data_IF_128454987240
#
_entry.id   IF_128454987240
#
_cell.length_a   1.000
_cell.length_b   1.000
_cell.length_c   1.000
_cell.angle_alpha   90.00
_cell.angle_beta   90.00
_cell.angle_gamma   90.00
#
_symmetry.space_group_name_H-M   'P 1'
#
loop_
_entity.id
_entity.type
_entity.pdbx_description
1 polymer ?
#
# COMPACT_ATOMS: atom_id res chain seq x y z
N UNK A 1 -65.79 40.45 -30.85
CA UNK A 1 -65.86 40.74 -29.57
C UNK A 1 -64.58 40.48 -28.56
N UNK A 2 -64.06 41.99 -28.58
CA UNK A 2 -62.61 41.11 -27.31
C UNK A 2 -63.22 41.25 -25.70
N UNK A 3 -62.90 40.86 -24.82
CA UNK A 3 -62.88 41.19 -23.23
C UNK A 3 -61.93 40.79 -23.04
N UNK A 4 -60.83 41.61 -22.31
CA UNK A 4 -60.64 42.14 -21.18
C UNK A 4 -59.39 41.20 -19.89
N UNK A 5 -58.32 41.93 -19.96
CA UNK A 5 -57.25 41.13 -18.73
C UNK A 5 -58.38 41.21 -17.82
N UNK A 6 -57.67 40.20 -16.69
CA UNK A 6 -57.29 40.02 -15.16
C UNK A 6 -55.88 39.21 -14.66
N UNK A 7 -55.20 40.40 -14.04
CA UNK A 7 -54.01 39.54 -13.29
C UNK A 7 -54.14 38.94 -12.17
N UNK A 8 -53.81 37.79 -11.36
CA UNK A 8 -54.26 37.58 -10.08
C UNK A 8 -52.84 36.87 -10.03
N UNK A 9 -51.98 37.55 -9.15
CA UNK A 9 -50.99 36.38 -8.39
C UNK A 9 -51.49 35.25 -7.50
N UNK A 10 -50.71 34.33 -7.43
CA UNK A 10 -50.52 33.50 -6.23
C UNK A 10 -48.99 33.02 -5.79
N UNK A 11 -48.62 33.63 -4.66
CA UNK A 11 -47.59 33.00 -3.99
C UNK A 11 -47.79 31.04 -4.08
N UNK A 12 -46.04 30.62 -4.31
CA UNK A 12 -45.74 29.73 -3.55
C UNK A 12 -44.09 29.49 -2.91
N UNK A 13 -44.32 29.89 -1.32
CA UNK A 13 -43.37 29.74 -0.94
C UNK A 13 -42.99 27.82 -0.49
N UNK A 14 -41.66 27.50 -0.40
CA UNK A 14 -41.05 26.05 0.27
C UNK A 14 -40.90 25.21 0.02
N UNK A 15 -39.84 24.71 -0.51
CA UNK A 15 -39.28 23.88 1.01
C UNK A 15 -37.80 24.33 0.48
N UNK A 16 -36.96 24.50 1.97
CA UNK A 16 -35.56 24.21 2.33
C UNK A 16 -35.17 23.27 2.29
N UNK A 17 -34.87 22.01 1.51
CA UNK A 17 -34.17 20.84 1.67
C UNK A 17 -33.00 20.81 3.14
N UNK A 18 -33.42 20.45 3.37
CA UNK A 18 -32.38 20.51 5.15
C UNK A 18 -31.41 19.70 4.34
N UNK A 19 -30.23 19.46 3.72
CA UNK A 19 -29.35 18.91 4.01
C UNK A 19 -28.30 18.70 5.03
N UNK A 20 -29.02 17.85 5.99
CA UNK A 20 -28.37 17.00 7.10
C UNK A 20 -27.26 16.34 6.62
N UNK A 21 -26.25 16.53 5.44
CA UNK A 21 -25.41 15.50 5.40
C UNK A 21 -24.73 15.40 7.34
N UNK A 22 -25.47 14.22 7.86
CA UNK A 22 -24.40 13.79 8.87
C UNK A 22 -23.43 13.86 8.88
N UNK A 23 -23.02 14.78 9.85
CA UNK A 23 -21.43 14.56 10.37
C UNK A 23 -20.77 12.94 10.18
N UNK A 24 -20.13 12.41 9.18
CA UNK A 24 -19.83 11.45 9.09
C UNK A 24 -18.64 11.20 10.38
N UNK A 25 -18.75 10.93 11.22
CA UNK A 25 -17.37 10.77 12.64
C UNK A 25 -16.74 9.95 11.26
N UNK A 26 -15.32 10.26 11.03
CA UNK A 26 -14.56 9.46 10.61
C UNK A 26 -14.33 8.54 11.81
N UNK A 27 -15.02 7.54 10.89
CA UNK A 27 -14.66 6.36 11.47
C UNK A 27 -12.85 5.79 11.25
N UNK A 28 -11.85 5.89 12.01
CA UNK A 28 -10.71 5.67 11.39
C UNK A 28 -10.32 4.30 11.85
N UNK A 29 -11.31 3.38 11.31
CA UNK A 29 -10.94 2.41 10.58
C UNK A 29 -10.55 1.85 9.29
N UNK A 30 -9.46 2.18 9.46
CA UNK A 30 -8.48 1.74 7.77
C UNK A 30 -8.51 -0.05 8.09
N UNK A 31 -9.57 -0.64 6.68
CA UNK A 31 -9.48 -1.77 6.84
C UNK A 31 -8.05 -2.55 6.85
N UNK A 32 -8.25 -3.94 7.25
CA UNK A 32 -7.44 -5.30 7.26
C UNK A 32 -6.93 -4.92 6.08
N UNK A 33 -5.78 -5.22 5.90
CA UNK A 33 -4.65 -5.84 4.63
C UNK A 33 -4.66 -6.75 4.14
N UNK A 34 -4.07 -7.46 3.32
CA UNK A 34 -3.33 -8.46 3.31
C UNK A 34 -1.76 -8.09 2.38
N UNK A 35 -0.58 -8.60 3.27
CA UNK A 35 0.70 -8.12 2.69
C UNK A 35 1.55 -9.10 2.35
N UNK A 36 2.17 -8.85 1.35
CA UNK A 36 3.07 -9.73 0.91
C UNK A 36 5.01 -9.18 0.40
N UNK A 37 5.49 -9.63 0.54
CA UNK A 37 7.15 -9.20 0.50
C UNK A 37 7.97 -9.82 -0.53
N UNK A 38 8.17 -9.12 -1.37
CA UNK A 38 9.29 -10.12 -2.17
C UNK A 38 10.29 -9.49 -2.82
N UNK A 39 11.49 -10.26 -2.75
CA UNK A 39 13.15 -9.90 -3.55
C UNK A 39 13.46 -10.91 -4.67
N UNK A 40 13.89 -10.18 -5.66
CA UNK A 40 14.35 -10.70 -6.48
C UNK A 40 16.42 -10.70 -7.26
N UNK A 41 16.91 -11.31 -6.92
CA UNK A 41 18.25 -11.08 -7.32
C UNK A 41 18.48 -11.15 -9.00
N UNK A 42 19.15 -10.56 -9.44
CA UNK A 42 19.60 -10.57 -10.92
C UNK A 42 21.16 -10.20 -11.23
N UNK A 43 21.61 -10.74 -12.22
CA UNK A 43 22.73 -10.27 -12.27
C UNK A 43 23.29 -11.34 -11.41
N UNK A 44 22.86 -12.76 -11.38
CA UNK A 44 23.65 -13.53 -10.55
C UNK A 44 23.27 -13.08 -8.79
N UNK A 45 22.90 -12.04 -8.30
CA UNK A 45 22.44 -11.82 -7.78
C UNK A 45 21.67 -12.70 -6.88
N UNK A 46 21.80 -12.93 -5.43
CA UNK A 46 20.86 -13.81 -4.49
C UNK A 46 20.24 -13.02 -3.64
N UNK A 47 19.28 -13.76 -2.88
CA UNK A 47 18.93 -12.80 -1.63
C UNK A 47 19.47 -14.29 -0.13
N UNK A 48 19.78 -13.59 0.62
CA UNK A 48 20.56 -14.29 1.29
C UNK A 48 19.57 -14.17 2.71
N UNK A 49 18.95 -13.53 3.04
CA UNK A 49 17.94 -12.97 4.58
C UNK A 49 16.81 -11.49 4.35
N UNK A 50 15.97 -11.84 4.94
CA UNK A 50 14.67 -10.84 4.65
C UNK A 50 14.33 -10.90 6.39
N UNK A 51 13.81 -9.66 6.83
CA UNK A 51 13.54 -8.96 7.88
C UNK A 51 12.03 -8.52 7.41
N UNK A 52 11.19 -8.68 7.71
CA UNK A 52 10.01 -8.35 7.22
C UNK A 52 8.58 -8.29 8.36
N UNK A 53 7.99 -7.52 8.00
CA UNK A 53 6.17 -7.06 8.71
C UNK A 53 5.66 -6.23 8.74
N UNK A 54 4.53 -6.02 9.53
CA UNK A 54 3.77 -4.63 9.63
C UNK A 54 3.71 -4.36 11.22
N UNK A 55 4.07 -2.97 11.21
CA UNK A 55 4.31 -2.24 13.01
C UNK A 55 5.40 -3.34 13.58
N UNK A 56 4.82 -3.74 14.33
CA UNK A 56 5.29 -4.29 15.37
C UNK A 56 5.73 -5.83 15.76
N UNK A 57 4.74 -6.45 14.56
CA UNK A 57 4.69 -7.79 14.31
C UNK A 57 5.68 -8.20 13.07
N UNK A 58 7.09 -8.84 13.57
CA UNK A 58 8.33 -8.68 12.33
C UNK A 58 8.98 -10.05 12.54
N UNK A 59 8.94 -10.61 11.46
CA UNK A 59 9.31 -12.25 10.73
C UNK A 59 10.86 -12.18 10.22
N UNK A 60 11.67 -12.99 10.45
CA UNK A 60 12.90 -13.55 9.97
C UNK A 60 12.44 -14.81 9.00
N UNK A 61 13.43 -13.81 7.84
CA UNK A 61 13.90 -15.20 6.62
C UNK A 61 15.36 -15.63 7.11
N UNK A 62 16.11 -16.67 7.10
CA UNK A 62 17.30 -15.99 6.82
C UNK A 62 17.62 -17.62 6.23
N UNK A 63 18.92 -17.62 5.85
CA UNK A 63 19.77 -18.42 4.87
C UNK A 63 19.35 -19.14 3.69
N UNK A 64 18.46 -18.12 3.24
CA UNK A 64 17.47 -18.24 2.20
C UNK A 64 18.61 -18.57 0.93
N UNK A 65 19.48 -17.73 0.39
CA UNK A 65 20.68 -17.98 -0.66
C UNK A 65 19.81 -18.46 -1.69
N UNK A 66 18.50 -18.17 -2.41
CA UNK A 66 17.81 -18.21 -3.73
C UNK A 66 17.81 -16.76 -4.17
N UNK A 67 17.76 -16.82 -5.83
CA UNK A 67 17.63 -15.89 -6.55
C UNK A 67 16.61 -15.04 -6.30
N UNK A 68 15.08 -16.03 -5.63
CA UNK A 68 13.92 -15.22 -5.64
C UNK A 68 13.16 -15.73 -4.48
N UNK A 69 12.66 -15.17 -3.69
CA UNK A 69 12.38 -15.06 -2.28
C UNK A 69 10.74 -14.88 -2.07
N UNK A 70 9.98 -14.91 -1.82
CA UNK A 70 8.82 -14.49 -1.62
C UNK A 70 8.46 -14.95 -0.13
N UNK A 71 7.73 -13.66 1.01
CA UNK A 71 7.03 -14.20 2.37
C UNK A 71 5.41 -14.72 2.45
N UNK A 72 5.29 -15.48 3.26
CA UNK A 72 3.89 -15.84 3.45
C UNK A 72 3.19 -14.49 3.55
N UNK A 73 1.79 -14.85 3.44
CA UNK A 73 1.04 -13.31 3.35
C UNK A 73 0.67 -13.09 4.96
N UNK A 74 1.30 -11.62 5.60
CA UNK A 74 1.04 -11.44 6.58
C UNK A 74 0.10 -10.25 6.56
N UNK A 75 -1.30 -10.17 7.90
CA UNK A 75 -2.42 -9.66 8.07
C UNK A 75 -2.00 -8.24 8.74
N UNK A 76 -1.99 -7.40 7.79
CA UNK A 76 -1.95 -5.97 8.39
C UNK A 76 -3.87 -5.85 9.08
N UNK A 77 -3.57 -5.98 10.58
CA UNK A 77 -5.12 -5.78 10.83
C UNK A 77 -5.38 -3.92 10.43
N UNK A 78 -6.68 -3.94 10.85
CA UNK A 78 -7.43 -2.09 10.75
C UNK A 78 -7.12 -1.71 11.46
N UNK A 79 -6.38 -0.31 11.16
CA UNK A 79 -6.20 0.45 11.87
C UNK A 79 -4.14 0.27 11.55
N UNK A 80 -3.16 -0.73 11.18
CA UNK A 80 -2.00 -0.69 11.03
C UNK A 80 -1.42 0.44 10.13
N UNK A 81 -0.40 0.61 10.79
CA UNK A 81 0.52 2.21 9.78
C UNK A 81 1.61 1.98 8.90
N UNK A 82 2.11 0.98 8.86
CA UNK A 82 3.19 0.36 7.93
C UNK A 82 3.60 -0.75 8.02
N UNK A 83 4.08 -1.26 6.50
CA UNK A 83 4.64 -2.53 6.15
C UNK A 83 5.83 -2.29 6.03
N UNK A 84 6.87 -2.96 6.78
CA UNK A 84 8.45 -2.55 6.37
C UNK A 84 8.93 -4.07 5.93
N UNK A 85 10.19 -3.35 5.25
CA UNK A 85 11.24 -5.06 4.95
C UNK A 85 12.49 -4.45 5.04
N UNK A 86 13.26 -5.24 5.33
CA UNK A 86 15.13 -5.24 5.65
C UNK A 86 15.35 -6.58 4.64
N UNK A 87 16.33 -6.71 3.58
CA UNK A 87 16.60 -7.55 2.55
C UNK A 87 18.10 -7.26 2.18
N UNK A 88 19.11 -8.68 2.52
CA UNK A 88 20.18 -8.00 2.56
C UNK A 88 20.33 -9.86 1.36
N UNK A 89 21.62 -9.48 0.50
CA UNK A 89 21.58 -10.16 -0.99
C UNK A 89 23.48 -9.88 -0.96
N UNK A 90 23.78 -11.27 -1.72
CA UNK A 90 24.85 -10.96 -2.05
C UNK A 90 25.08 -11.18 -4.08
N UNK A 91 25.76 -11.01 -4.26
CA UNK A 91 26.21 -11.07 -5.96
C UNK A 91 27.86 -11.12 -6.34
N UNK A 92 27.75 -12.23 -7.38
CA UNK A 92 29.44 -12.61 -8.11
C UNK A 92 30.17 -11.33 -8.37
N UNK A 93 29.62 -10.34 -8.92
CA UNK A 93 30.16 -9.25 -9.78
C UNK A 93 29.71 -7.62 -9.38
N UNK A 94 30.02 -6.73 -9.83
CA UNK A 94 29.88 -5.48 -9.38
C UNK A 94 28.57 -5.25 -9.72
N UNK A 95 27.98 -5.84 -10.87
CA UNK A 95 26.83 -5.73 -11.73
C UNK A 95 25.77 -6.34 -10.91
N UNK A 96 25.75 -7.31 -10.02
CA UNK A 96 24.78 -7.51 -9.59
C UNK A 96 23.66 -6.51 -8.80
N UNK A 97 22.25 -7.16 -9.32
CA UNK A 97 21.40 -6.43 -8.12
C UNK A 97 20.44 -7.24 -7.48
N UNK A 98 19.68 -6.73 -6.93
CA UNK A 98 18.43 -7.35 -6.23
C UNK A 98 17.38 -6.23 -6.24
N UNK A 99 16.34 -6.71 -6.42
CA UNK A 99 14.61 -5.52 -6.66
C UNK A 99 13.88 -6.19 -5.72
N UNK A 100 13.97 -5.57 -4.28
CA UNK A 100 12.30 -5.51 -3.34
C UNK A 100 11.24 -5.16 -3.72
N UNK A 101 9.75 -5.66 -3.39
CA UNK A 101 8.90 -5.22 -3.41
C UNK A 101 8.12 -5.38 -2.40
N UNK A 102 7.08 -4.63 -2.22
CA UNK A 102 5.41 -4.67 -1.17
C UNK A 102 4.16 -4.81 -2.10
N UNK A 103 3.83 -6.00 -1.80
CA UNK A 103 2.24 -5.59 -2.32
C UNK A 103 1.78 -5.68 -1.17
N UNK A 104 0.30 -5.00 -1.36
CA UNK A 104 -0.84 -5.05 -0.40
C UNK A 104 -2.12 -5.44 -1.05
N UNK A 105 -2.93 -6.05 -0.83
CA UNK A 105 -4.02 -6.57 -1.42
C UNK A 105 -3.56 -7.56 -2.59
N UNK A 106 -2.52 -7.66 -2.91
CA UNK A 106 -2.24 -8.35 -4.14
C UNK A 106 -1.67 -6.93 -5.46
N UNK A 107 -1.90 -5.96 -5.08
CA UNK A 107 -1.38 -4.92 -5.86
C UNK A 107 0.39 -4.08 -5.16
N UNK A 108 1.16 -4.08 -6.49
CA UNK A 108 2.30 -3.58 -6.38
C UNK A 108 2.18 -2.10 -5.51
N UNK A 109 2.86 -1.92 -4.24
CA UNK A 109 2.56 -0.49 -3.95
C UNK A 109 3.46 0.28 -3.81
N UNK A 110 5.19 -0.91 -3.72
CA UNK A 110 6.22 -0.05 -3.53
C UNK A 110 7.34 -1.11 -4.12
N UNK A 111 8.53 -0.26 -4.53
CA UNK A 111 9.64 -1.66 -5.13
C UNK A 111 10.45 -0.34 -5.27
N UNK A 112 11.94 -1.20 -4.41
CA UNK A 112 13.23 -0.71 -4.97
C UNK A 112 14.52 -1.45 -5.42
N UNK A 113 15.47 -1.10 -5.62
CA UNK A 113 16.14 -1.88 -6.52
C UNK A 113 17.66 -1.45 -5.91
N UNK A 114 18.68 -2.47 -5.60
CA UNK A 114 19.43 -2.35 -4.29
C UNK A 114 20.74 -1.67 -6.11
N UNK A 115 21.58 -0.80 -5.27
CA UNK A 115 22.62 -0.28 -6.46
C UNK A 115 23.85 -1.71 -6.66
N UNK A 116 23.99 -1.66 -7.63
CA UNK A 116 25.07 -2.64 -8.21
C UNK A 116 26.25 -2.57 -7.58
N UNK A 117 26.34 -4.28 -6.99
CA UNK A 117 27.72 -4.39 -6.24
C UNK A 117 27.36 -6.09 -5.83
N UNK A 118 28.35 -6.13 -5.15
CA UNK A 118 28.54 -7.85 -4.90
C UNK A 118 27.94 -7.80 -3.27
N UNK A 119 27.51 -6.63 -2.60
CA UNK A 119 27.14 -6.94 -1.33
C UNK A 119 25.65 -5.98 -1.79
N UNK A 120 24.13 -6.53 -1.63
CA UNK A 120 22.82 -6.05 -1.84
C UNK A 120 22.27 -5.46 -0.58
N UNK A 121 21.81 -4.47 -0.25
CA UNK A 121 20.82 -4.27 0.94
C UNK A 121 19.52 -2.95 0.37
N UNK A 122 18.51 -3.75 0.27
CA UNK A 122 17.16 -2.68 0.27
C UNK A 122 16.55 -2.56 1.69
N UNK A 123 16.22 -1.45 2.05
CA UNK A 123 14.98 -1.00 2.89
C UNK A 123 13.90 -0.20 2.70
N UNK A 124 12.92 -0.75 3.16
CA UNK A 124 11.90 -0.55 2.02
C UNK A 124 10.27 -0.54 2.89
N UNK A 125 9.40 0.59 3.05
CA UNK A 125 8.32 0.69 3.58
C UNK A 125 7.63 1.08 2.80
N UNK A 126 6.26 0.51 3.08
CA UNK A 126 5.02 1.48 2.98
C UNK A 126 4.32 1.64 4.02
N UNK A 127 2.97 3.19 3.92
CA UNK A 127 2.21 3.60 5.01
C UNK A 127 1.09 3.26 3.89
N UNK A 128 -0.17 2.54 5.13
CA UNK A 128 -1.39 2.29 4.53
C UNK A 128 -2.17 3.64 4.33
#
# INVERSE_FOLDING_TARGET
MFRKLSIASLLMAAVLVTSCSKDKKEDNNQPAHKVRFEAVGQNGGVVNAAVYGVDADTHNALNLNTANWSSPDVTAPAGAYNANIVVNGSGPSTTSTMKVRIYVDGDLKKEETASPGKVLSVTLGYKF
#
